data_IF_953780158737
#
_entry.id   IF_953780158737
#
_cell.length_a   1.000
_cell.length_b   1.000
_cell.length_c   1.000
_cell.angle_alpha   90.00
_cell.angle_beta   90.00
_cell.angle_gamma   90.00
#
_symmetry.space_group_name_H-M   'P 1'
#
loop_
_entity.id
_entity.type
_entity.pdbx_description
1 polymer ?
#
# COMPACT_ATOMS: atom_id res chain seq x y z
N UNK A 1 4.89 -18.29 -26.05
CA UNK A 1 4.75 -17.87 -25.26
C UNK A 1 4.83 -18.96 -24.03
N UNK A 2 5.55 -19.21 -22.82
CA UNK A 2 5.83 -20.10 -21.83
C UNK A 2 3.94 -20.01 -20.97
N UNK A 3 3.67 -21.07 -20.96
CA UNK A 3 1.86 -20.68 -20.16
C UNK A 3 2.45 -20.13 -18.71
N UNK A 4 1.54 -19.56 -18.53
CA UNK A 4 1.27 -18.90 -16.85
C UNK A 4 1.54 -20.09 -15.54
N UNK A 5 1.06 -20.94 -15.87
CA UNK A 5 1.14 -22.82 -15.01
C UNK A 5 2.96 -22.99 -15.09
N UNK A 6 3.38 -22.78 -16.14
CA UNK A 6 4.90 -23.25 -16.53
C UNK A 6 5.52 -22.62 -15.59
N UNK A 7 5.41 -21.28 -15.58
CA UNK A 7 6.17 -20.20 -15.18
C UNK A 7 6.34 -20.47 -13.51
N UNK A 8 5.02 -20.31 -13.05
CA UNK A 8 5.00 -20.84 -11.60
C UNK A 8 5.07 -21.91 -11.68
N UNK A 9 5.50 -23.12 -11.63
CA UNK A 9 5.82 -24.50 -11.49
C UNK A 9 7.42 -24.45 -11.55
N UNK A 10 8.10 -23.81 -12.03
CA UNK A 10 9.69 -23.28 -12.79
C UNK A 10 9.96 -22.90 -11.26
N UNK A 11 9.13 -21.96 -10.57
CA UNK A 11 9.64 -20.68 -9.54
C UNK A 11 9.06 -21.07 -8.82
N UNK A 12 8.39 -22.19 -7.91
CA UNK A 12 7.46 -22.10 -6.91
C UNK A 12 8.02 -21.11 -5.89
N UNK A 13 9.54 -22.02 -5.55
CA UNK A 13 10.35 -21.75 -4.40
C UNK A 13 10.18 -19.99 -4.14
N UNK A 14 10.92 -19.48 -5.33
CA UNK A 14 11.37 -18.08 -5.19
C UNK A 14 9.97 -17.47 -4.87
N UNK A 15 9.05 -17.11 -5.76
CA UNK A 15 7.55 -17.07 -5.86
C UNK A 15 7.09 -16.93 -4.23
N UNK A 16 6.88 -18.09 -3.80
CA UNK A 16 6.24 -18.29 -2.49
C UNK A 16 6.89 -17.64 -1.53
N UNK A 17 8.66 -17.60 -1.51
CA UNK A 17 9.44 -16.97 -0.29
C UNK A 17 8.64 -15.22 -1.02
N UNK A 18 8.90 -14.70 -2.38
CA UNK A 18 8.33 -13.29 -2.02
C UNK A 18 6.86 -13.17 -1.74
N UNK A 19 5.56 -14.14 -2.01
CA UNK A 19 4.65 -14.33 -0.91
C UNK A 19 4.58 -14.23 0.54
N UNK A 20 5.60 -15.37 1.02
CA UNK A 20 5.70 -15.06 2.65
C UNK A 20 6.35 -14.29 3.15
N UNK A 21 6.90 -13.46 2.37
CA UNK A 21 7.79 -12.00 2.67
C UNK A 21 6.94 -11.32 2.95
N UNK A 22 5.78 -10.64 1.67
CA UNK A 22 4.72 -9.91 2.02
C UNK A 22 3.51 -10.03 2.82
N UNK A 23 3.20 -11.31 2.60
CA UNK A 23 2.22 -12.18 3.91
C UNK A 23 2.77 -11.66 5.25
N UNK A 24 3.93 -12.00 5.79
CA UNK A 24 4.45 -11.47 6.78
C UNK A 24 4.93 -10.00 7.25
N UNK A 25 5.02 -9.31 6.17
CA UNK A 25 4.67 -7.90 6.37
C UNK A 25 3.59 -7.09 6.92
N UNK A 26 2.44 -8.11 6.62
CA UNK A 26 0.83 -7.74 6.87
C UNK A 26 0.98 -7.58 8.77
N UNK A 27 2.13 -7.85 9.39
CA UNK A 27 1.87 -8.07 10.98
C UNK A 27 1.97 -6.55 11.67
N UNK A 28 2.80 -5.62 10.59
CA UNK A 28 3.12 -4.51 10.38
C UNK A 28 2.36 -3.58 9.40
N UNK A 29 1.20 -4.01 9.03
CA UNK A 29 0.39 -3.02 8.58
C UNK A 29 -0.42 -2.39 8.94
N UNK A 30 -0.74 -1.13 8.37
CA UNK A 30 -2.28 -0.49 9.09
C UNK A 30 -3.11 -1.76 9.43
N UNK A 31 -3.91 -2.12 8.45
CA UNK A 31 -5.19 -2.69 8.72
C UNK A 31 -4.95 -3.71 9.85
N UNK A 32 -3.85 -4.21 10.04
CA UNK A 32 -3.56 -5.12 11.36
C UNK A 32 -3.34 -4.77 12.64
N UNK A 33 -2.59 -3.77 12.90
CA UNK A 33 -2.61 -2.73 13.97
C UNK A 33 -4.06 -2.24 14.42
N UNK A 34 -4.29 -1.60 13.33
CA UNK A 34 -6.16 -1.06 13.63
C UNK A 34 -7.11 -2.18 14.58
N UNK A 35 -6.70 -3.28 14.42
CA UNK A 35 -7.36 -4.72 14.63
C UNK A 35 -7.49 -4.31 16.36
N UNK A 36 -6.38 -3.98 17.22
CA UNK A 36 -6.39 -3.58 18.54
C UNK A 36 -6.45 -2.23 19.08
N UNK A 37 -7.09 -1.37 18.05
CA UNK A 37 -6.95 -0.31 18.51
C UNK A 37 -7.26 0.37 19.55
N UNK A 38 -8.90 -0.61 19.84
CA UNK A 38 -9.67 -0.34 21.04
C UNK A 38 -9.34 -0.22 22.57
N UNK A 39 -8.49 -1.37 22.48
CA UNK A 39 -7.86 -2.03 23.46
C UNK A 39 -6.82 -1.50 23.93
N UNK A 40 -6.05 -0.66 23.16
CA UNK A 40 -4.54 -0.19 22.93
C UNK A 40 -5.05 1.24 23.33
N UNK A 41 -6.25 1.99 22.92
CA UNK A 41 -6.42 3.43 23.28
C UNK A 41 -6.95 3.21 24.91
N UNK A 42 -7.93 2.19 25.32
CA UNK A 42 -8.13 2.03 26.36
C UNK A 42 -6.95 1.77 27.75
N UNK A 43 -6.22 0.72 27.17
CA UNK A 43 -5.07 0.64 28.13
C UNK A 43 -4.03 1.77 28.36
N UNK A 44 -3.91 2.66 27.62
CA UNK A 44 -3.38 3.48 27.95
C UNK A 44 -4.24 5.10 27.86
N UNK A 45 -5.02 5.01 27.95
CA UNK A 45 -6.34 6.48 28.22
C UNK A 45 -5.75 7.26 27.03
N UNK A 46 -5.75 6.62 25.70
CA UNK A 46 -5.78 7.61 24.38
C UNK A 46 -6.70 8.31 24.12
N UNK A 47 -6.68 9.32 23.26
CA UNK A 47 -8.05 9.85 22.84
C UNK A 47 -7.63 9.17 21.27
N UNK A 48 -8.51 8.99 20.19
CA UNK A 48 -8.67 9.25 18.78
C UNK A 48 -7.75 9.40 18.20
N UNK A 49 -7.41 11.21 18.46
CA UNK A 49 -6.31 11.90 17.50
C UNK A 49 -4.66 11.43 18.43
N UNK A 50 -4.80 11.21 19.96
CA UNK A 50 -3.36 11.25 20.46
C UNK A 50 -2.89 9.73 19.53
N UNK A 51 -3.89 8.68 19.61
CA UNK A 51 -3.51 7.14 19.28
C UNK A 51 -3.39 7.53 17.61
N UNK A 52 -3.89 8.26 16.78
CA UNK A 52 -3.24 8.56 15.49
C UNK A 52 -2.09 9.72 15.41
N UNK A 53 -1.65 10.52 16.20
CA UNK A 53 -0.69 11.02 16.77
C UNK A 53 0.24 10.09 16.69
N UNK A 54 1.09 8.87 17.52
CA UNK A 54 1.55 8.17 17.95
C UNK A 54 1.73 7.55 16.44
N UNK A 55 0.72 6.90 15.91
CA UNK A 55 0.90 6.45 14.73
C UNK A 55 1.72 6.79 13.94
N UNK A 56 1.51 8.43 13.35
CA UNK A 56 1.61 8.86 12.25
C UNK A 56 3.19 9.38 12.58
N UNK A 57 3.58 9.66 14.01
CA UNK A 57 5.34 9.73 14.23
C UNK A 57 5.64 8.88 13.76
N UNK A 58 5.42 7.97 14.36
CA UNK A 58 6.27 5.98 14.41
C UNK A 58 6.45 5.93 12.95
N UNK A 59 5.49 5.91 12.30
CA UNK A 59 5.00 5.95 10.74
C UNK A 59 5.69 6.75 10.17
N UNK A 60 6.00 7.86 10.43
CA UNK A 60 7.07 9.30 9.49
C UNK A 60 8.44 9.08 9.96
N UNK A 61 9.06 8.11 11.06
CA UNK A 61 9.91 8.21 12.17
C UNK A 61 10.52 6.80 11.15
N UNK A 62 10.01 5.55 11.15
CA UNK A 62 9.92 4.33 10.00
C UNK A 62 10.69 4.87 9.13
N UNK A 63 9.71 5.74 8.00
CA UNK A 63 10.19 5.85 6.64
C UNK A 63 11.65 6.67 6.65
N UNK A 64 11.53 7.54 7.02
CA UNK A 64 12.89 8.37 7.69
C UNK A 64 13.83 7.59 7.47
N UNK A 65 14.09 6.14 8.17
CA UNK A 65 14.98 5.10 8.67
C UNK A 65 14.96 4.34 7.58
N UNK A 66 13.91 3.72 7.21
CA UNK A 66 14.18 3.31 5.37
C UNK A 66 14.43 3.80 4.28
N UNK A 67 14.85 5.25 4.46
CA UNK A 67 16.02 5.54 3.03
C UNK A 67 17.18 5.12 3.27
N UNK A 68 18.00 4.83 4.48
CA UNK A 68 19.46 4.32 4.65
C UNK A 68 19.24 2.47 5.12
N UNK A 69 17.99 2.10 5.50
CA UNK A 69 17.93 0.98 5.76
C UNK A 69 17.22 0.21 4.17
N UNK A 70 16.87 0.81 3.50
CA UNK A 70 16.87 0.34 1.80
C UNK A 70 17.47 -0.14 1.23
N UNK A 71 19.27 -0.22 1.26
CA UNK A 71 20.11 0.06 0.96
C UNK A 71 20.95 -1.00 1.09
N UNK A 72 20.37 -1.66 2.52
CA UNK A 72 21.23 -3.09 3.13
C UNK A 72 20.58 -4.38 2.55
N UNK A 73 19.48 -4.34 1.45
CA UNK A 73 18.95 -5.13 0.64
C UNK A 73 20.30 -4.97 -1.21
N UNK A 74 20.80 -4.05 -1.22
CA UNK A 74 22.12 -4.14 -1.90
C UNK A 74 23.24 -4.82 -1.62
N UNK A 75 23.44 -4.54 0.11
CA UNK A 75 24.73 -4.86 0.26
C UNK A 75 24.42 -6.77 0.72
N UNK A 76 23.65 -6.89 1.15
CA UNK A 76 23.23 -8.54 1.65
C UNK A 76 22.45 -9.40 0.62
N UNK A 77 22.19 -10.34 0.81
CA UNK A 77 21.07 -11.75 0.54
C UNK A 77 20.65 -11.32 0.79
N UNK A 78 19.14 -11.51 -0.24
CA UNK A 78 17.93 -11.42 0.44
C UNK A 78 17.43 -12.24 1.59
N UNK A 79 17.56 -13.93 1.57
CA UNK A 79 17.92 -14.92 2.99
C UNK A 79 18.36 -14.28 3.95
N UNK A 80 19.63 -13.94 4.11
CA UNK A 80 20.29 -13.05 5.36
C UNK A 80 19.08 -11.96 5.89
N UNK A 81 19.01 -10.88 4.97
CA UNK A 81 18.29 -9.45 5.51
C UNK A 81 16.54 -10.26 6.18
N UNK A 82 15.79 -11.18 5.07
CA UNK A 82 14.81 -11.33 5.20
C UNK A 82 14.58 -12.03 6.28
N UNK A 83 15.49 -13.01 6.85
CA UNK A 83 15.52 -14.06 8.15
C UNK A 83 15.87 -12.95 9.42
N UNK A 84 16.59 -11.58 9.01
CA UNK A 84 16.73 -10.91 10.04
C UNK A 84 15.62 -9.94 10.46
N UNK A 85 14.95 -9.52 9.42
CA UNK A 85 13.87 -8.61 9.45
C UNK A 85 13.24 -9.44 9.99
N UNK A 86 12.44 -10.54 9.69
CA UNK A 86 11.18 -11.68 10.08
C UNK A 86 11.92 -11.60 11.41
N UNK A 87 13.02 -12.04 12.32
CA UNK A 87 13.05 -12.65 13.50
C UNK A 87 12.73 -11.02 14.29
N UNK A 88 13.50 -9.52 13.46
CA UNK A 88 12.94 -8.53 14.27
C UNK A 88 11.88 -8.34 14.80
N UNK A 89 10.65 -8.63 13.64
CA UNK A 89 9.15 -8.38 12.97
C UNK A 89 8.63 -9.23 14.32
N UNK A 90 9.27 -10.36 14.58
CA UNK A 90 8.80 -11.28 15.47
C UNK A 90 9.16 -11.12 17.12
N UNK A 91 10.03 -10.44 17.38
CA UNK A 91 10.70 -9.89 18.69
C UNK A 91 9.84 -8.66 18.83
N UNK A 92 9.88 -7.60 17.60
CA UNK A 92 8.17 -6.78 17.44
C UNK A 92 7.47 -7.04 18.19
N UNK A 93 6.88 -7.78 17.86
CA UNK A 93 5.19 -8.50 18.29
C UNK A 93 5.31 -8.95 19.64
N UNK A 94 6.46 -9.96 20.22
CA UNK A 94 6.74 -10.04 21.32
C UNK A 94 6.90 -9.35 22.30
N UNK A 95 7.46 -8.16 22.13
CA UNK A 95 7.25 -6.72 22.73
C UNK A 95 5.67 -5.87 23.19
N UNK A 96 5.30 -6.02 21.58
CA UNK A 96 4.16 -5.79 22.24
C UNK A 96 3.17 -6.44 23.21
N UNK A 97 3.61 -7.65 24.05
CA UNK A 97 2.75 -8.21 24.83
C UNK A 97 3.19 -7.69 26.23
N UNK A 98 4.00 -6.70 26.33
CA UNK A 98 5.18 -6.50 27.50
C UNK A 98 4.92 -4.95 27.64
N UNK A 99 4.08 -3.90 26.57
CA UNK A 99 4.05 -2.67 26.74
C UNK A 99 3.16 -2.73 27.73
N UNK A 100 4.18 -1.44 28.59
CA UNK A 100 3.03 -0.69 29.85
C UNK A 100 3.11 0.44 30.02
N UNK A 101 3.73 1.44 29.17
CA UNK A 101 3.97 2.70 28.84
C UNK A 101 3.69 3.56 27.59
N UNK A 102 3.07 4.50 27.02
CA UNK A 102 2.87 5.49 25.84
C UNK A 102 4.49 5.50 24.90
N UNK A 103 5.46 5.63 25.61
CA UNK A 103 7.12 5.50 24.89
C UNK A 103 7.12 4.17 24.40
N UNK A 104 6.88 3.13 25.11
CA UNK A 104 7.16 1.80 24.58
C UNK A 104 6.05 1.23 23.70
N UNK A 105 5.14 1.81 23.55
CA UNK A 105 3.79 1.78 23.02
C UNK A 105 4.67 2.71 21.44
N UNK A 106 4.98 3.69 21.30
CA UNK A 106 5.65 4.74 20.43
C UNK A 106 6.62 3.90 19.52
N UNK A 107 7.95 3.52 20.41
CA UNK A 107 8.98 2.72 19.86
C UNK A 107 8.31 1.19 19.24
N UNK A 108 7.40 0.67 19.40
CA UNK A 108 6.94 -0.68 19.41
C UNK A 108 5.99 -0.31 17.56
N UNK A 109 5.11 0.38 17.82
CA UNK A 109 4.72 0.81 16.66
C UNK A 109 5.72 1.28 15.58
N UNK A 110 6.63 2.32 16.19
CA UNK A 110 7.88 2.42 14.94
C UNK A 110 8.58 0.93 14.11
N UNK A 111 8.94 0.26 15.00
CA UNK A 111 9.59 -1.06 15.00
C UNK A 111 8.37 -1.83 14.14
N UNK A 112 7.11 -2.21 14.67
CA UNK A 112 6.30 -3.12 13.56
C UNK A 112 6.38 -2.69 12.32
N UNK A 113 6.29 -1.08 12.22
CA UNK A 113 6.11 -0.45 10.43
C UNK A 113 7.77 -0.22 9.71
N UNK A 114 8.62 -0.16 10.51
CA UNK A 114 9.71 -0.10 9.96
C UNK A 114 10.10 -1.49 9.48
N UNK A 115 10.08 -2.98 10.50
CA UNK A 115 10.52 -4.48 9.90
C UNK A 115 8.93 -4.96 9.10
N UNK A 116 7.79 -4.25 8.95
CA UNK A 116 6.60 -4.87 9.05
C UNK A 116 6.45 -4.67 7.13
N UNK A 117 5.98 -3.35 7.20
CA UNK A 117 5.43 -2.27 6.43
C UNK A 117 6.56 -1.96 5.52
N UNK A 118 8.50 -1.36 6.18
CA UNK A 118 9.29 -1.24 5.26
C UNK A 118 9.85 -2.36 5.17
N UNK A 119 10.71 -2.22 5.61
CA UNK A 119 11.85 -3.35 5.17
C UNK A 119 11.12 -5.15 4.59
N UNK A 120 10.45 -5.35 5.40
CA UNK A 120 9.56 -6.85 5.37
C UNK A 120 8.93 -6.84 3.57
N UNK A 121 8.31 -5.79 3.33
CA UNK A 121 7.34 -5.58 1.74
C UNK A 121 8.74 -5.48 0.72
N UNK A 122 9.81 -4.34 1.40
CA UNK A 122 10.95 -3.87 0.36
C UNK A 122 11.73 -4.90 0.19
N UNK A 123 11.96 -6.33 0.92
CA UNK A 123 12.70 -7.23 0.53
C UNK A 123 12.38 -8.09 -0.48
N UNK A 124 10.58 -8.46 -0.41
CA UNK A 124 9.99 -9.36 -1.26
C UNK A 124 10.05 -7.97 -2.63
N UNK A 125 9.89 -7.27 -2.86
CA UNK A 125 9.72 -6.32 -3.95
C UNK A 125 10.96 -6.23 -4.97
N UNK A 126 12.09 -5.96 -4.00
CA UNK A 126 13.82 -5.91 -4.44
C UNK A 126 14.09 -7.27 -4.98
N UNK A 127 13.86 -8.42 -4.25
CA UNK A 127 13.83 -9.74 -4.83
C UNK A 127 13.12 -10.62 -6.08
N UNK A 128 11.91 -10.07 -5.92
CA UNK A 128 11.11 -9.89 -7.13
C UNK A 128 11.11 -9.61 -8.14
N UNK A 129 11.68 -8.32 -8.52
CA UNK A 129 12.62 -7.17 -9.24
C UNK A 129 13.69 -7.73 -9.77
N UNK A 130 14.86 -8.05 -8.70
CA UNK A 130 15.98 -8.61 -9.53
C UNK A 130 15.71 -10.32 -10.06
N UNK A 131 15.67 -11.11 -9.57
CA UNK A 131 15.54 -12.31 -9.75
C UNK A 131 14.41 -12.74 -11.19
N UNK A 132 13.24 -11.96 -11.17
CA UNK A 132 12.83 -12.17 -12.60
C UNK A 132 12.71 -10.93 -13.74
N UNK A 133 13.58 -10.34 -13.97
CA UNK A 133 13.97 -9.39 -14.92
C UNK A 133 13.16 -9.12 -16.15
N UNK A 134 13.07 -10.54 -16.90
CA UNK A 134 12.03 -10.68 -18.27
C UNK A 134 10.60 -10.78 -17.50
N UNK A 135 10.09 -11.17 -16.38
CA UNK A 135 8.51 -11.48 -16.08
C UNK A 135 8.61 -10.70 -14.71
N UNK A 136 9.30 -9.64 -14.32
CA UNK A 136 9.13 -9.02 -13.30
C UNK A 136 7.46 -8.40 -13.08
N UNK A 137 6.68 -8.11 -13.91
CA UNK A 137 5.38 -7.76 -13.59
C UNK A 137 4.94 -8.80 -12.79
N UNK A 138 5.13 -10.43 -13.43
CA UNK A 138 4.21 -11.51 -13.21
C UNK A 138 4.97 -12.02 -11.79
N UNK A 139 6.00 -11.74 -11.06
CA UNK A 139 6.94 -12.02 -9.89
C UNK A 139 6.25 -10.95 -9.16
N UNK A 140 6.02 -9.82 -9.22
CA UNK A 140 5.63 -8.76 -7.90
C UNK A 140 4.27 -8.88 -7.65
N UNK A 141 3.59 -9.46 -8.90
CA UNK A 141 2.16 -9.63 -8.76
C UNK A 141 1.87 -10.62 -7.46
N UNK A 142 2.58 -11.86 -8.16
CA UNK A 142 2.44 -12.94 -7.16
C UNK A 142 3.03 -12.57 -5.55
N UNK A 143 4.44 -11.96 -5.41
CA UNK A 143 4.54 -11.23 -4.48
C UNK A 143 3.57 -10.61 -3.37
N UNK A 144 2.68 -9.70 -4.34
CA UNK A 144 2.17 -8.63 -3.47
C UNK A 144 0.41 -9.29 -3.10
N UNK A 145 0.21 -10.57 -3.74
CA UNK A 145 -0.87 -11.62 -3.57
C UNK A 145 -0.62 -11.90 -1.91
N UNK A 146 0.44 -12.03 -1.06
CA UNK A 146 1.00 -11.72 0.46
C UNK A 146 0.20 -11.29 1.20
N UNK A 147 0.73 -9.60 0.85
CA UNK A 147 -0.43 -8.79 1.38
C UNK A 147 -1.65 -8.49 1.30
N UNK A 148 -2.35 -8.72 0.26
CA UNK A 148 -3.21 -8.92 -0.05
C UNK A 148 -4.21 -10.09 0.85
N UNK A 149 -3.62 -11.42 0.98
CA UNK A 149 -4.11 -12.21 1.64
C UNK A 149 -4.15 -12.37 3.24
N UNK A 150 -3.17 -11.28 3.68
CA UNK A 150 -3.09 -10.52 4.95
C UNK A 150 -4.30 -10.08 5.65
N UNK A 151 -4.59 -8.66 4.55
CA UNK A 151 -5.73 -7.70 4.76
C UNK A 151 -6.80 -8.34 4.59
N UNK A 152 -6.74 -8.85 4.07
CA UNK A 152 -8.33 -9.99 4.00
C UNK A 152 -8.72 -10.84 4.92
N UNK A 153 -7.79 -11.78 5.24
CA UNK A 153 -8.02 -12.71 6.36
C UNK A 153 -7.47 -12.36 7.75
N UNK A 154 -6.20 -11.75 7.77
CA UNK A 154 -5.73 -11.50 9.57
C UNK A 154 -7.17 -10.66 10.37
N UNK A 155 -7.49 -9.38 9.58
CA UNK A 155 -8.17 -8.50 10.38
C UNK A 155 -9.62 -9.74 11.02
N UNK A 156 -10.07 -10.46 10.12
CA UNK A 156 -11.38 -10.98 10.41
C UNK A 156 -10.89 -12.08 11.62
N UNK A 157 -10.07 -13.51 11.33
CA UNK A 157 -9.62 -13.63 11.94
C UNK A 157 -8.93 -13.18 13.82
N UNK A 158 -8.38 -12.16 13.57
CA UNK A 158 -7.88 -11.81 14.67
C UNK A 158 -8.76 -10.93 15.80
N UNK A 159 -9.92 -10.23 14.92
CA UNK A 159 -11.19 -9.91 15.82
C UNK A 159 -12.07 -10.74 16.40
N UNK A 160 -12.23 -11.66 15.62
CA UNK A 160 -12.89 -13.17 16.11
C UNK A 160 -12.32 -13.74 17.19
N UNK A 161 -10.79 -13.77 17.25
CA UNK A 161 -10.25 -13.88 18.44
C UNK A 161 -10.23 -13.12 20.01
N UNK A 162 -10.24 -11.60 19.37
CA UNK A 162 -10.40 -10.73 20.44
C UNK A 162 -11.26 -11.17 21.35
N UNK A 163 -12.84 -11.15 20.50
CA UNK A 163 -14.18 -11.67 21.45
C UNK A 163 -13.43 -12.96 22.52
N UNK A 164 -12.36 -13.96 22.62
CA UNK A 164 -12.12 -14.63 23.77
C UNK A 164 -10.97 -14.67 24.60
N UNK A 165 -9.90 -13.63 23.89
CA UNK A 165 -8.23 -13.44 24.20
C UNK A 165 -8.00 -12.39 24.83
N UNK A 166 -7.57 -12.50 25.60
CA UNK A 166 -6.77 -10.72 25.56
C UNK A 166 -5.68 -10.61 24.73
N UNK A 167 -6.22 -9.19 23.82
CA UNK A 167 -5.37 -8.78 23.12
C UNK A 167 -3.48 -8.56 23.20
N UNK A 168 -3.14 -8.56 24.18
CA UNK A 168 -1.44 -8.72 24.48
C UNK A 168 -1.20 -10.51 23.92
N UNK A 169 -1.99 -11.18 24.43
CA UNK A 169 -1.86 -12.97 24.18
C UNK A 169 -2.32 -12.94 22.65
N UNK A 170 -2.72 -12.15 22.10
CA UNK A 170 -3.48 -12.72 20.54
C UNK A 170 -1.96 -11.47 19.36
N UNK A 171 -1.06 -10.84 20.23
CA UNK A 171 0.24 -10.33 20.14
C UNK A 171 1.57 -11.89 19.68
N UNK A 172 1.50 -12.45 21.10
CA UNK A 172 1.94 -13.77 21.42
C UNK A 172 1.65 -14.96 20.00
N UNK A 173 0.12 -14.80 19.67
CA UNK A 173 0.39 -15.65 18.96
C UNK A 173 0.65 -15.06 16.96
N UNK A 174 0.24 -14.10 16.97
CA UNK A 174 1.26 -13.28 15.93
C UNK A 174 2.64 -13.59 15.82
N UNK A 175 3.54 -13.28 16.82
CA UNK A 175 4.96 -13.78 17.23
C UNK A 175 5.26 -15.46 17.13
N UNK A 176 4.45 -15.74 17.60
CA UNK A 176 4.73 -17.80 17.20
C UNK A 176 4.23 -18.04 15.40
N UNK A 177 3.48 -17.13 14.98
CA UNK A 177 3.28 -17.40 13.47
C UNK A 177 4.78 -17.12 12.87
N UNK A 178 4.73 -15.63 12.82
CA UNK A 178 6.17 -15.34 12.30
C UNK A 178 7.16 -16.00 12.68
N UNK A 179 7.45 -16.12 13.78
CA UNK A 179 8.95 -17.55 14.44
C UNK A 179 8.49 -18.77 13.27
N UNK A 180 7.21 -19.23 12.95
CA UNK A 180 7.32 -20.32 12.49
C UNK A 180 7.36 -19.96 11.26
N UNK A 181 7.50 -19.30 10.54
CA UNK A 181 8.26 -18.58 9.27
C UNK A 181 9.67 -18.41 8.50
N UNK A 182 10.31 -18.50 9.65
CA UNK A 182 11.75 -18.23 9.86
C UNK A 182 12.22 -19.34 9.10
N UNK A 183 12.05 -21.06 9.92
CA UNK A 183 12.69 -22.00 9.08
C UNK A 183 12.02 -22.46 7.66
N UNK A 184 10.63 -21.79 7.41
CA UNK A 184 10.15 -21.77 5.87
C UNK A 184 10.84 -21.08 4.87
N UNK A 185 11.23 -19.62 5.20
CA UNK A 185 11.46 -18.54 4.59
C UNK A 185 13.13 -19.27 3.91
N UNK A 186 13.51 -19.70 5.34
CA UNK A 186 15.29 -20.08 5.31
C UNK A 186 15.46 -21.43 4.35
N UNK A 187 14.10 -22.40 3.94
CA UNK A 187 14.29 -23.47 3.31
C UNK A 187 13.94 -23.11 2.06
N UNK A 188 12.89 -22.01 1.79
CA UNK A 188 12.35 -21.61 0.48
C UNK A 188 13.88 -20.88 -0.45
N UNK A 189 14.82 -20.20 0.43
CA UNK A 189 16.10 -19.34 -0.34
C UNK A 189 17.16 -20.29 0.03
N UNK A 190 16.78 -21.30 0.19
CA UNK A 190 18.14 -22.32 0.44
C UNK A 190 18.92 -22.29 -0.90
N UNK A 191 18.69 -22.13 -2.29
CA UNK A 191 19.21 -21.90 -3.18
C UNK A 191 18.66 -20.35 -3.92
N UNK A 192 19.53 -19.30 -3.27
CA UNK A 192 19.14 -18.21 -4.68
C UNK A 192 19.10 -18.28 -5.51
N UNK A 193 18.47 -17.44 -6.25
CA UNK A 193 18.80 -17.05 -7.55
C UNK A 193 19.73 -15.93 -7.91
N UNK A 194 20.90 -16.10 -8.57
CA UNK A 194 21.30 -14.80 -9.32
C UNK A 194 20.99 -13.78 -9.83
N UNK A 195 21.00 -12.82 -9.40
CA UNK A 195 20.12 -11.60 -10.53
C UNK A 195 20.65 -11.79 -11.77
N UNK A 196 19.61 -12.24 -12.62
CA UNK A 196 20.11 -11.68 -14.34
C UNK A 196 20.34 -10.48 -14.53
N UNK A 197 21.52 -10.47 -15.21
CA UNK A 197 21.77 -8.86 -15.59
C UNK A 197 20.86 -8.48 -16.43
N UNK A 198 21.09 -6.79 -16.13
CA UNK A 198 20.74 -5.56 -16.97
C UNK A 198 20.23 -6.03 -18.34
N UNK A 199 18.53 -5.99 -18.28
CA UNK A 199 18.01 -5.91 -19.73
C UNK A 199 18.56 -4.16 -19.73
N UNK A 200 19.05 -4.19 -21.40
CA UNK A 200 19.07 -2.81 -21.50
C UNK A 200 17.61 -2.24 -21.88
N UNK A 201 17.20 -1.08 -20.83
CA UNK A 201 15.91 -0.25 -21.14
C UNK A 201 16.15 0.53 -21.85
N UNK A 202 15.58 0.32 -23.59
CA UNK A 202 14.98 0.80 -24.55
C UNK A 202 14.52 2.12 -24.34
N UNK A 203 15.16 3.36 -23.66
CA UNK A 203 14.96 4.05 -22.94
C UNK A 203 13.18 5.02 -23.52
N UNK A 204 12.06 4.90 -23.03
CA UNK A 204 11.13 5.65 -23.75
C UNK A 204 10.87 7.09 -23.28
N UNK A 205 10.82 7.46 -24.14
CA UNK A 205 11.07 9.70 -23.58
C UNK A 205 9.18 9.86 -23.20
N UNK A 206 9.50 10.89 -22.17
CA UNK A 206 8.31 11.52 -21.57
C UNK A 206 7.66 12.40 -22.53
N UNK A 207 7.06 13.50 -21.85
CA UNK A 207 6.58 14.68 -22.61
C UNK A 207 7.72 15.14 -23.10
N UNK A 208 7.22 16.00 -24.31
CA UNK A 208 8.05 16.80 -25.47
C UNK A 208 9.06 15.98 -25.61
N UNK A 209 9.10 14.59 -26.05
CA UNK A 209 10.35 13.61 -26.23
C UNK A 209 11.06 13.71 -25.55
N UNK A 210 11.24 14.25 -24.17
CA UNK A 210 12.57 14.18 -23.32
C UNK A 210 12.72 13.28 -21.98
N UNK A 211 13.78 13.22 -21.65
CA UNK A 211 14.30 12.42 -20.54
C UNK A 211 14.27 13.69 -19.40
N UNK A 212 13.51 13.37 -18.36
CA UNK A 212 13.18 14.30 -17.11
C UNK A 212 13.88 13.76 -16.09
N UNK A 213 14.74 14.83 -15.32
CA UNK A 213 15.65 14.13 -14.22
C UNK A 213 14.75 14.56 -13.12
N UNK A 214 14.83 14.02 -11.76
CA UNK A 214 13.87 14.04 -10.84
C UNK A 214 13.47 15.84 -10.21
N UNK A 215 14.60 16.65 -10.50
CA UNK A 215 14.48 18.15 -10.08
C UNK A 215 14.08 18.84 -11.83
N UNK A 216 13.42 18.57 -12.60
CA UNK A 216 12.51 19.18 -13.62
C UNK A 216 11.12 18.31 -12.93
N UNK A 217 11.18 17.41 -12.80
CA UNK A 217 9.50 16.75 -12.63
C UNK A 217 9.31 17.50 -11.50
N UNK A 218 9.97 17.36 -10.52
CA UNK A 218 9.67 18.33 -9.19
C UNK A 218 9.04 19.48 -9.34
N UNK A 219 9.53 20.55 -10.56
CA UNK A 219 9.24 21.66 -11.06
C UNK A 219 8.07 21.75 -11.67
N UNK A 220 7.72 20.37 -12.64
CA UNK A 220 6.71 20.48 -13.57
C UNK A 220 5.06 20.53 -12.94
N UNK A 221 4.40 21.68 -13.26
CA UNK A 221 3.03 21.51 -13.13
C UNK A 221 2.18 20.60 -13.03
N UNK A 222 2.62 19.24 -14.16
CA UNK A 222 2.25 17.86 -14.38
C UNK A 222 1.98 17.39 -13.11
N UNK A 223 3.05 17.44 -12.39
CA UNK A 223 3.57 16.60 -11.02
C UNK A 223 2.63 17.08 -9.92
N UNK A 224 2.53 18.31 -9.95
CA UNK A 224 2.05 18.62 -8.37
C UNK A 224 0.42 18.77 -8.45
N UNK A 225 -0.29 18.37 -10.09
CA UNK A 225 -1.84 18.78 -10.48
C UNK A 225 -1.69 16.99 -9.92
N UNK A 226 -0.60 15.94 -9.85
CA UNK A 226 -1.05 14.87 -9.76
C UNK A 226 -1.06 14.39 -8.36
N UNK A 227 -0.14 15.09 -7.59
CA UNK A 227 -0.11 14.90 -5.93
C UNK A 227 -1.15 14.87 -5.41
N UNK A 228 -2.18 15.30 -5.46
CA UNK A 228 -3.85 15.06 -4.09
C UNK A 228 -4.46 13.25 -4.74
N UNK A 229 -4.28 13.17 -6.32
CA UNK A 229 -4.54 12.23 -6.68
C UNK A 229 -3.56 10.59 -6.37
N UNK A 230 -2.36 10.99 -5.93
CA UNK A 230 -1.06 10.21 -5.23
C UNK A 230 -1.52 9.92 -3.88
N UNK A 231 -1.65 11.09 -3.50
CA UNK A 231 -1.52 11.16 -1.83
C UNK A 231 -2.81 10.44 -1.01
N UNK A 232 -3.86 10.79 -1.76
CA UNK A 232 -5.47 10.64 -1.64
C UNK A 232 -5.66 9.30 -0.91
N UNK A 233 -5.53 8.24 -2.06
CA UNK A 233 -5.80 6.66 -1.37
C UNK A 233 -4.26 6.09 -0.56
N UNK A 234 -3.57 6.83 -0.49
CA UNK A 234 -2.41 6.97 0.90
C UNK A 234 -2.43 6.95 1.99
N UNK A 235 -3.57 8.22 1.94
CA UNK A 235 -4.24 8.83 2.94
C UNK A 235 -5.44 8.63 3.61
N UNK A 236 -5.81 8.22 2.11
CA UNK A 236 -7.63 7.88 2.91
C UNK A 236 -8.22 6.56 3.41
N UNK A 237 -7.46 5.57 2.26
CA UNK A 237 -7.66 4.37 2.65
C UNK A 237 -6.89 3.61 4.02
N UNK A 238 -5.54 4.36 4.27
CA UNK A 238 -5.28 3.99 5.58
C UNK A 238 -5.93 4.43 6.43
N UNK A 239 -6.43 5.58 6.49
CA UNK A 239 -7.40 6.15 7.43
C UNK A 239 -8.75 5.51 7.96
N UNK A 240 -9.45 4.73 6.56
CA UNK A 240 -10.06 4.00 6.64
C UNK A 240 -10.09 2.37 7.09
N UNK A 241 -8.85 2.37 7.03
CA UNK A 241 -8.21 0.76 7.69
C UNK A 241 -8.12 1.35 9.15
N UNK A 242 -7.13 2.42 9.70
CA UNK A 242 -7.38 2.81 10.81
C UNK A 242 -8.16 3.09 11.78
N UNK A 243 -9.13 4.24 11.09
CA UNK A 243 -10.67 3.64 11.95
C UNK A 243 -11.92 2.82 11.76
N UNK A 244 -11.10 1.66 12.03
CA UNK A 244 -12.03 0.44 11.73
C UNK A 244 -12.96 0.37 12.85
N UNK A 245 -12.28 0.61 14.09
CA UNK A 245 -13.29 0.60 15.10
C UNK A 245 -14.41 1.53 15.19
N UNK A 246 -13.55 2.47 15.52
CA UNK A 246 -14.81 3.88 15.58
C UNK A 246 -15.82 3.72 14.50
N UNK A 247 -15.63 3.59 13.07
CA UNK A 247 -16.16 3.34 11.99
C UNK A 247 -17.64 1.99 12.09
N UNK A 248 -17.18 1.42 12.91
CA UNK A 248 -17.94 0.20 13.16
C UNK A 248 -18.97 0.89 14.04
N UNK A 249 -18.84 1.05 15.58
CA UNK A 249 -19.21 1.60 16.36
C UNK A 249 -20.15 3.10 15.75
N UNK A 250 -19.36 4.32 14.96
CA UNK A 250 -20.62 5.34 14.44
C UNK A 250 -21.93 4.52 13.65
N UNK A 251 -21.97 3.66 12.73
CA UNK A 251 -22.43 2.68 11.71
C UNK A 251 -23.14 1.67 12.52
N UNK A 252 -23.21 1.92 14.18
CA UNK A 252 -24.01 0.81 14.85
C UNK A 252 -23.53 -0.61 14.26
N UNK A 253 -22.15 -1.21 13.71
CA UNK A 253 -21.69 -2.68 13.28
C UNK A 253 -21.24 -2.87 13.96
N UNK A 254 -20.89 -4.39 14.17
CA UNK A 254 -19.90 -5.26 15.10
C UNK A 254 -18.57 -4.89 14.38
N UNK A 255 -17.27 -4.84 15.31
CA UNK A 255 -16.61 -4.98 14.68
C UNK A 255 -16.11 -5.83 13.44
N UNK A 256 -16.30 -7.15 14.46
CA UNK A 256 -16.32 -8.49 12.84
C UNK A 256 -17.07 -8.24 11.98
N UNK A 257 -18.35 -7.58 11.67
CA UNK A 257 -19.46 -6.91 10.72
C UNK A 257 -18.73 -6.17 10.01
N UNK A 258 -17.77 -5.37 10.39
CA UNK A 258 -16.91 -4.10 9.07
C UNK A 258 -15.45 -5.49 8.70
N UNK A 259 -14.95 -5.80 9.71
CA UNK A 259 -13.72 -6.44 8.74
C UNK A 259 -14.38 -7.38 7.70
N UNK A 260 -15.35 -8.57 8.15
CA UNK A 260 -15.80 -9.56 6.92
C UNK A 260 -15.55 -8.97 5.94
N UNK A 261 -15.86 -7.51 5.42
CA UNK A 261 -15.69 -6.84 4.15
C UNK A 261 -14.90 -6.33 3.40
N UNK A 262 -13.66 -6.57 4.53
CA UNK A 262 -12.45 -6.72 3.78
C UNK A 262 -11.88 -7.35 2.69
N UNK A 263 -11.81 -8.73 2.56
CA UNK A 263 -12.18 -9.96 1.35
C UNK A 263 -12.26 -8.46 0.49
N UNK A 264 -13.75 -8.26 0.15
CA UNK A 264 -14.56 -7.32 -0.80
C UNK A 264 -13.70 -6.09 -1.41
N UNK A 265 -13.04 -5.35 -0.99
CA UNK A 265 -12.02 -4.60 -0.71
C UNK A 265 -10.89 -5.34 -1.68
N UNK A 266 -10.40 -5.84 -0.87
CA UNK A 266 -9.07 -6.46 -1.64
C UNK A 266 -9.32 -7.34 -3.12
N UNK A 267 -10.46 -7.85 -2.99
CA UNK A 267 -10.26 -8.74 -4.12
C UNK A 267 -11.13 -7.94 -5.31
N UNK A 268 -12.01 -6.93 -5.58
CA UNK A 268 -11.94 -5.98 -6.16
C UNK A 268 -11.18 -5.12 -6.30
N UNK A 269 -9.76 -4.68 -5.81
CA UNK A 269 -8.92 -4.17 -5.76
C UNK A 269 -7.81 -5.02 -6.78
N UNK A 270 -7.62 -6.44 -6.24
CA UNK A 270 -7.01 -7.23 -7.29
C UNK A 270 -7.20 -7.36 -8.74
N UNK A 271 -8.43 -7.29 -8.66
CA UNK A 271 -9.82 -7.71 -10.03
C UNK A 271 -9.61 -6.39 -10.95
N UNK A 272 -9.91 -5.27 -10.23
CA UNK A 272 -9.55 -3.86 -10.83
C UNK A 272 -7.83 -3.37 -11.20
N UNK A 273 -6.88 -4.20 -10.45
CA UNK A 273 -5.56 -4.20 -11.06
C UNK A 273 -5.11 -4.18 -12.41
N UNK A 274 -5.77 -5.99 -12.37
CA UNK A 274 -5.59 -6.52 -13.81
C UNK A 274 -6.54 -5.54 -14.82
N UNK A 275 -7.68 -5.33 -14.45
CA UNK A 275 -8.68 -4.30 -15.79
C UNK A 275 -7.89 -3.35 -16.08
N UNK A 276 -7.33 -2.42 -15.41
CA UNK A 276 -6.52 -1.28 -15.32
C UNK A 276 -5.24 -1.30 -16.12
N UNK A 277 -4.85 -2.58 -16.47
CA UNK A 277 -3.49 -2.81 -17.35
C UNK A 277 -4.45 -2.83 -18.75
N UNK A 278 -5.12 -3.33 -18.73
CA UNK A 278 -5.86 -3.18 -20.32
C UNK A 278 -6.95 -1.94 -20.61
N UNK A 279 -7.00 -1.16 -19.12
CA UNK A 279 -7.62 0.47 -19.85
C UNK A 279 -6.23 0.93 -20.43
N UNK A 280 -5.40 1.02 -19.26
CA UNK A 280 -4.34 1.81 -19.44
C UNK A 280 -3.66 1.19 -20.96
N UNK A 281 -3.61 0.25 -21.78
CA UNK A 281 -3.00 0.11 -22.67
C UNK A 281 -3.84 0.28 -23.87
N UNK A 282 -5.16 0.32 -24.08
CA UNK A 282 -6.01 1.10 -24.93
C UNK A 282 -6.27 2.46 -25.15
N UNK A 283 -6.69 3.35 -23.98
CA UNK A 283 -6.68 4.61 -23.79
C UNK A 283 -5.80 5.58 -23.52
N UNK A 284 -4.68 4.94 -23.12
CA UNK A 284 -3.31 5.94 -22.27
C UNK A 284 -3.60 6.24 -20.78
N UNK A 285 -2.74 6.81 -20.33
CA UNK A 285 -2.73 6.97 -18.76
C UNK A 285 -3.48 8.20 -18.77
N UNK A 286 -3.20 9.27 -19.65
CA UNK A 286 -3.40 10.66 -19.91
C UNK A 286 -4.97 10.76 -20.39
N UNK A 287 -6.00 10.36 -21.25
CA UNK A 287 -6.66 9.71 -20.98
C UNK A 287 -7.55 9.49 -19.40
N UNK A 288 -7.48 8.31 -19.04
CA UNK A 288 -8.22 7.67 -17.70
C UNK A 288 -7.39 8.93 -16.61
N UNK A 289 -6.56 9.71 -16.36
CA UNK A 289 -6.14 10.35 -15.11
C UNK A 289 -7.10 10.99 -14.51
N UNK A 290 -8.47 11.71 -15.10
CA UNK A 290 -9.40 11.99 -14.78
C UNK A 290 -10.45 11.33 -14.05
N UNK A 291 -10.67 10.28 -14.19
CA UNK A 291 -11.71 9.75 -14.32
C UNK A 291 -11.46 8.23 -13.18
N UNK A 292 -10.07 7.53 -12.74
CA UNK A 292 -9.92 6.15 -12.31
C UNK A 292 -9.71 6.57 -10.74
N UNK A 293 -9.99 7.87 -10.34
CA UNK A 293 -10.53 8.30 -8.79
C UNK A 293 -12.07 8.44 -9.17
N UNK A 294 -12.80 8.13 -9.92
CA UNK A 294 -14.69 8.52 -9.64
C UNK A 294 -14.86 6.92 -8.76
N UNK A 295 -15.04 6.15 -9.04
CA UNK A 295 -14.93 4.38 -7.70
C UNK A 295 -15.12 5.01 -6.32
N UNK A 296 -13.55 5.59 -6.19
CA UNK A 296 -13.49 5.80 -4.75
C UNK A 296 -14.71 7.28 -3.98
N UNK A 297 -14.82 7.94 -4.90
CA UNK A 297 -15.92 9.15 -4.78
C UNK A 297 -16.53 8.40 -4.26
N UNK A 298 -17.85 7.95 -5.05
CA UNK A 298 -18.71 7.23 -5.43
C UNK A 298 -18.78 5.59 -3.62
N UNK A 299 -17.72 5.50 -3.73
CA UNK A 299 -16.75 4.79 -2.24
C UNK A 299 -17.22 5.24 -1.28
N UNK A 300 -16.69 6.43 -1.42
CA UNK A 300 -16.75 6.67 0.33
C UNK A 300 -18.31 7.80 0.46
N UNK A 301 -18.56 8.21 -0.64
CA UNK A 301 -19.99 8.81 -0.44
C UNK A 301 -21.26 7.78 0.33
N UNK A 302 -21.32 6.25 -0.56
CA UNK A 302 -21.81 5.34 0.07
C UNK A 302 -21.81 4.68 1.10
N UNK A 303 -20.02 4.99 2.02
CA UNK A 303 -19.95 5.04 2.95
C UNK A 303 -20.32 5.95 3.86
N UNK A 304 -20.36 7.17 3.32
CA UNK A 304 -20.63 8.23 4.04
C UNK A 304 -22.55 7.92 4.68
N UNK A 305 -23.04 7.60 3.76
CA UNK A 305 -24.44 7.99 3.48
C UNK A 305 -25.54 6.56 3.54
N UNK A 306 -25.29 5.50 4.13
CA UNK A 306 -25.45 4.38 4.11
C UNK A 306 -25.61 3.99 5.58
N UNK A 307 -26.63 3.74 6.14
CA UNK A 307 -27.03 2.64 7.35
C UNK A 307 -26.50 1.67 7.70
N UNK A 308 -27.04 0.91 6.78
CA UNK A 308 -26.98 -0.56 6.36
C UNK A 308 -25.53 -1.24 5.49
N UNK A 309 -25.38 -2.40 6.23
CA UNK A 309 -24.19 -2.94 6.27
C UNK A 309 -24.18 -3.19 4.12
N UNK A 310 -25.20 -3.31 3.34
CA UNK A 310 -25.31 -4.13 2.26
C UNK A 310 -24.56 -2.86 1.38
N UNK A 311 -25.43 -1.20 1.59
CA UNK A 311 -24.75 -0.31 1.04
C UNK A 311 -22.97 -0.08 1.43
N UNK A 312 -23.09 -0.28 2.79
CA UNK A 312 -21.90 -0.05 3.01
C UNK A 312 -20.71 -0.95 2.44
N UNK A 313 -21.43 -2.09 2.35
CA UNK A 313 -20.34 -3.21 1.29
C UNK A 313 -20.49 -2.64 0.20
N UNK A 314 -21.14 -2.26 -0.48
CA UNK A 314 -20.93 -1.44 -2.15
C UNK A 314 -20.04 -0.62 -2.06
N UNK A 315 -20.04 0.14 -1.20
CA UNK A 315 -19.10 1.83 -0.61
C UNK A 315 -17.96 0.79 -0.67
N UNK A 316 -17.32 0.13 0.05
CA UNK A 316 -16.10 -0.63 -0.03
C UNK A 316 -15.89 -1.52 -1.60
N UNK A 317 -16.58 -1.89 -2.17
CA UNK A 317 -16.36 -2.87 -3.33
C UNK A 317 -15.94 -1.37 -4.12
N UNK A 318 -16.57 -0.35 -4.50
CA UNK A 318 -16.20 1.20 -5.11
C UNK A 318 -14.45 1.24 -4.88
N UNK A 319 -14.32 1.65 -3.27
CA UNK A 319 -13.23 1.95 -2.73
C UNK A 319 -11.92 0.94 -2.97
N UNK A 320 -12.24 -0.75 -3.41
CA UNK A 320 -11.56 -1.36 -3.62
C UNK A 320 -10.94 -1.05 -5.38
N UNK A 321 -12.17 -1.24 -5.92
CA UNK A 321 -12.08 -0.80 -7.70
C UNK A 321 -11.25 0.65 -7.73
N UNK A 322 -11.74 1.39 -7.12
CA UNK A 322 -10.27 2.96 -7.29
C UNK A 322 -9.28 2.64 -6.49
N UNK A 323 -9.18 1.70 -5.76
CA UNK A 323 -7.28 1.52 -5.27
C UNK A 323 -7.13 0.54 -6.55
N UNK A 324 -7.39 -0.24 -6.90
CA UNK A 324 -7.06 -1.58 -8.08
C UNK A 324 -6.98 -0.84 -9.17
N UNK A 325 -7.59 1.01 -9.86
CA UNK A 325 -7.35 1.54 -10.75
C UNK A 325 -5.85 2.41 -10.28
N UNK A 326 -5.86 3.03 -8.81
CA UNK A 326 -4.61 3.58 -8.72
C UNK A 326 -3.73 3.07 -8.68
N UNK A 327 -3.23 1.94 -8.26
CA UNK A 327 -1.69 0.98 -8.51
C UNK A 327 -1.54 0.79 -9.62
N UNK A 328 -2.34 0.87 -10.38
CA UNK A 328 -1.75 0.10 -11.88
C UNK A 328 -1.66 1.76 -12.81
N UNK A 329 -2.31 2.67 -12.67
CA UNK A 329 -1.75 3.99 -12.75
C UNK A 329 -1.14 5.12 -12.37
N UNK A 330 -0.44 4.53 -11.04
CA UNK A 330 0.75 5.18 -10.72
C UNK A 330 1.66 4.44 -10.90
N UNK A 331 1.55 3.54 -11.26
CA UNK A 331 2.66 2.37 -11.79
C UNK A 331 3.11 2.78 -13.10
N UNK A 332 2.30 3.69 -14.22
CA UNK A 332 2.83 3.58 -15.46
C UNK A 332 2.72 5.08 -15.60
N UNK A 333 2.08 6.18 -14.69
CA UNK A 333 2.07 7.36 -15.94
C UNK A 333 3.25 8.55 -15.55
N UNK A 334 4.04 7.81 -14.36
CA UNK A 334 5.55 8.62 -14.27
C UNK A 334 6.04 8.12 -15.67
N UNK A 335 6.31 6.84 -16.02
CA UNK A 335 7.25 6.76 -17.43
C UNK A 335 6.38 7.26 -18.43
N UNK A 336 5.57 7.48 -18.52
CA UNK A 336 5.21 8.48 -19.68
C UNK A 336 5.01 9.71 -19.49
N UNK A 337 4.70 10.55 -18.03
CA UNK A 337 5.05 11.69 -17.67
C UNK A 337 6.52 12.47 -18.22
N UNK A 338 7.41 11.32 -17.70
CA UNK A 338 8.76 11.98 -17.54
C UNK A 338 9.96 11.37 -18.16
N UNK A 339 9.07 9.63 -18.77
CA UNK A 339 10.24 8.94 -19.47
C UNK A 339 10.72 8.05 -19.11
N UNK A 340 11.56 7.22 -18.73
CA UNK A 340 12.13 6.03 -17.99
C UNK A 340 13.80 6.27 -17.57
N UNK A 341 14.30 7.37 -18.00
CA UNK A 341 15.80 7.18 -17.71
C UNK A 341 15.90 7.62 -16.39
N UNK A 342 15.23 8.26 -15.85
CA UNK A 342 15.58 9.09 -14.36
C UNK A 342 13.99 8.08 -13.32
N UNK A 343 13.75 7.37 -13.70
CA UNK A 343 12.13 6.76 -13.28
C UNK A 343 12.63 6.31 -12.15
N UNK A 344 13.69 5.90 -11.64
CA UNK A 344 13.97 5.12 -10.52
C UNK A 344 13.74 6.53 -9.11
N UNK A 345 14.47 7.65 -9.63
CA UNK A 345 14.52 8.65 -8.96
C UNK A 345 12.91 9.61 -8.53
N UNK A 346 12.36 9.16 -9.48
CA UNK A 346 11.30 9.95 -9.51
C UNK A 346 10.37 9.53 -8.95
N UNK A 347 10.21 7.85 -8.78
CA UNK A 347 9.23 6.85 -8.10
C UNK A 347 9.80 7.10 -6.84
N UNK A 348 11.16 7.24 -6.14
CA UNK A 348 11.26 7.52 -4.84
C UNK A 348 11.01 8.84 -4.23
N UNK A 349 11.06 9.66 -4.89
CA UNK A 349 10.25 10.92 -4.28
C UNK A 349 8.88 10.29 -4.33
N UNK A 350 8.33 9.88 -5.38
CA UNK A 350 6.82 9.97 -4.73
C UNK A 350 6.34 8.84 -3.64
N UNK A 351 7.36 7.75 -3.88
CA UNK A 351 6.56 6.99 -2.57
C UNK A 351 7.09 7.65 -1.24
N UNK A 352 8.55 8.72 -0.70
CA UNK A 352 8.26 9.85 -0.03
C UNK A 352 7.27 10.21 0.48
N UNK A 353 6.25 10.78 -0.23
CA UNK A 353 5.04 11.70 -0.41
C UNK A 353 3.90 10.49 -0.44
N UNK A 354 3.82 9.44 -1.01
CA UNK A 354 3.39 8.54 -0.31
C UNK A 354 2.90 8.38 1.19
N UNK A 355 4.70 8.19 2.17
CA UNK A 355 4.63 7.53 2.89
C UNK A 355 3.77 8.66 3.69
N UNK A 356 4.40 10.00 3.76
CA UNK A 356 3.28 11.30 4.47
C UNK A 356 1.90 11.21 4.10
N UNK A 357 1.66 10.71 3.33
CA UNK A 357 0.21 10.15 3.42
C UNK A 357 -0.30 9.93 4.24
N UNK A 358 0.05 8.49 4.06
CA UNK A 358 -0.08 7.04 4.68
C UNK A 358 0.14 7.62 6.54
N UNK A 359 0.87 8.51 7.15
CA UNK A 359 1.15 9.20 8.24
C UNK A 359 -0.52 10.16 8.74
N UNK A 360 -0.20 11.01 7.85
CA UNK A 360 -1.31 12.58 8.07
C UNK A 360 -2.81 11.74 8.02
N UNK A 361 -3.01 10.52 7.45
CA UNK A 361 -4.50 10.28 7.32
C UNK A 361 -4.87 9.91 8.60
N UNK A 362 -4.87 9.20 9.39
CA UNK A 362 -4.84 8.79 11.09
C UNK A 362 -4.64 9.93 12.03
N UNK A 363 -3.79 10.61 11.67
CA UNK A 363 -3.72 11.40 12.42
C UNK A 363 -5.10 12.53 12.42
N UNK A 364 -4.81 13.36 11.74
CA UNK A 364 -6.07 14.02 10.94
C UNK A 364 -7.47 13.41 11.22
N UNK A 365 -7.80 12.06 10.73
CA UNK A 365 -9.22 11.58 11.00
C UNK A 365 -9.22 11.28 12.62
N UNK A 366 -8.38 11.26 13.19
CA UNK A 366 -8.56 10.82 14.71
C UNK A 366 -8.72 12.03 15.35
N UNK A 367 -8.10 13.23 15.17
CA UNK A 367 -8.56 14.46 15.66
C UNK A 367 -10.01 15.18 15.34
N UNK A 368 -10.00 14.62 14.33
CA UNK A 368 -11.54 15.28 13.58
C UNK A 368 -12.25 14.30 14.72
N UNK A 369 -12.47 13.18 14.82
CA UNK A 369 -13.65 12.09 16.01
C UNK A 369 -13.06 13.01 17.26
N UNK A 370 -12.06 12.87 17.63
CA UNK A 370 -11.92 13.91 18.86
C UNK A 370 -12.70 15.07 19.09
N UNK A 371 -13.21 15.87 17.86
CA UNK A 371 -13.36 17.01 17.72
C UNK A 371 -15.32 17.14 17.25
N UNK A 372 -16.00 15.65 17.33
CA UNK A 372 -17.14 15.09 17.37
C UNK A 372 -17.11 14.80 15.81
N UNK A 373 -16.38 14.84 15.06
CA UNK A 373 -16.86 14.58 13.84
C UNK A 373 -16.38 12.92 13.05
N UNK A 374 -17.41 12.18 13.57
CA UNK A 374 -17.44 10.84 13.17
C UNK A 374 -16.75 10.40 11.69
N UNK A 375 -16.44 9.43 11.68
CA UNK A 375 -15.93 9.01 10.32
C UNK A 375 -16.46 8.59 9.12
N UNK A 376 -17.94 8.41 9.05
CA UNK A 376 -19.02 8.00 8.41
C UNK A 376 -19.17 9.75 7.77
N UNK A 377 -19.17 10.89 8.75
CA UNK A 377 -19.26 12.38 8.34
C UNK A 377 -17.78 12.51 7.87
N UNK A 378 -16.87 12.43 7.99
CA UNK A 378 -16.12 12.55 7.31
C UNK A 378 -15.30 12.10 5.81
N UNK A 379 -16.26 11.07 6.00
CA UNK A 379 -16.36 10.28 4.29
C UNK A 379 -16.68 11.31 3.63
N UNK A 380 -17.86 11.88 3.58
CA UNK A 380 -18.58 13.33 2.57
C UNK A 380 -16.88 14.10 2.37
N UNK A 381 -16.26 14.54 3.19
CA UNK A 381 -14.93 15.29 2.62
C UNK A 381 -14.35 14.72 1.86
N UNK A 382 -13.91 13.20 2.43
CA UNK A 382 -12.79 12.52 1.33
C UNK A 382 -13.51 12.68 0.22
N UNK A 383 -14.77 12.18 -0.16
CA UNK A 383 -15.19 12.37 -1.42
C UNK A 383 -15.12 13.37 -2.17
N UNK A 384 -15.51 14.43 -1.66
CA UNK A 384 -15.09 15.87 -2.20
C UNK A 384 -13.27 15.92 -2.54
N UNK A 385 -12.37 15.17 -1.55
CA UNK A 385 -11.29 15.67 -1.56
C UNK A 385 -11.13 14.90 -3.34
N UNK A 386 -11.29 13.15 -3.42
CA UNK A 386 -11.37 13.13 -4.46
C UNK A 386 -11.55 13.28 -5.29
N UNK A 387 -12.70 14.16 -5.22
CA UNK A 387 -13.76 15.02 -6.66
C UNK A 387 -12.80 15.83 -7.33
N UNK A 388 -12.20 17.01 -6.40
CA UNK A 388 -10.92 17.49 -6.29
C UNK A 388 -9.63 17.07 -7.11
N UNK A 389 -9.13 16.04 -6.73
CA UNK A 389 -7.83 15.61 -6.79
C UNK A 389 -8.40 14.67 -8.43
N UNK A 390 -9.64 13.92 -8.82
CA UNK A 390 -9.67 13.46 -9.87
C UNK A 390 -9.70 14.78 -10.61
N UNK A 391 -10.10 15.82 -10.59
CA UNK A 391 -10.19 17.15 -11.77
C UNK A 391 -9.07 17.54 -12.16
N UNK A 392 -7.77 17.91 -11.24
CA UNK A 392 -6.44 18.25 -11.01
C UNK A 392 -5.74 17.00 -11.97
N UNK A 393 -5.85 15.72 -11.56
CA UNK A 393 -5.65 14.74 -12.72
C UNK A 393 -6.44 14.45 -13.87
N UNK A 394 -6.61 14.86 -13.97
CA UNK A 394 -7.89 15.09 -14.83
C UNK A 394 -7.26 16.60 -16.11
N UNK A 395 -6.70 17.99 -15.60
CA UNK A 395 -6.11 18.79 -16.22
C UNK A 395 -4.32 18.79 -16.66
N UNK A 396 -3.68 17.89 -15.13
CA UNK A 396 -2.45 16.91 -15.79
C UNK A 396 -2.61 16.11 -16.75
N UNK A 397 -3.95 14.81 -16.76
CA UNK A 397 -3.36 14.43 -18.25
C UNK A 397 -3.96 15.27 -19.69
N UNK A 398 -4.58 16.16 -19.46
CA UNK A 398 -5.07 16.87 -21.04
C UNK A 398 -3.67 17.57 -20.94
N UNK A 399 -2.95 18.04 -20.02
CA UNK A 399 -1.56 18.86 -20.33
C UNK A 399 -0.25 17.81 -20.98
N UNK A 400 -0.84 16.37 -20.21
CA UNK A 400 0.45 15.20 -20.82
C UNK A 400 -0.13 14.84 -21.99
N UNK A 401 -0.87 14.98 -22.43
CA UNK A 401 -1.67 14.27 -23.76
C UNK A 401 -0.99 15.17 -24.76
N UNK A 402 -1.36 16.48 -24.78
CA UNK A 402 -0.74 17.71 -25.58
C UNK A 402 0.67 17.63 -25.72
N UNK A 403 1.46 17.23 -24.72
CA UNK A 403 3.15 17.58 -24.89
C UNK A 403 3.15 16.26 -25.64
N UNK A 404 2.32 15.02 -25.07
CA UNK A 404 2.89 14.36 -25.92
C UNK A 404 2.41 13.45 -27.53
N UNK A 405 1.25 14.15 -28.14
CA UNK A 405 1.05 14.38 -28.91
C UNK A 405 1.93 15.19 -30.00
N UNK A 406 1.89 16.60 -29.34
CA UNK A 406 3.41 17.04 -29.99
C UNK A 406 4.98 17.00 -30.39
N UNK A 407 5.10 15.30 -30.06
CA UNK A 407 6.32 15.06 -30.29
C UNK A 407 6.23 14.18 -31.89
N UNK A 408 7.48 14.93 -32.01
CA UNK A 408 7.60 14.29 -33.87
C UNK A 408 7.77 13.37 -34.18
N UNK A 409 8.22 12.83 -33.09
CA UNK A 409 8.99 11.29 -33.29
C UNK A 409 7.82 10.31 -33.54
N UNK A 410 6.96 10.78 -32.79
CA UNK A 410 5.47 9.28 -32.73
C UNK A 410 4.99 9.45 -33.94
N UNK A 411 4.91 10.04 -35.14
CA UNK A 411 4.10 10.35 -35.98
C UNK A 411 4.72 9.69 -37.19
N UNK A 412 5.86 9.48 -37.03
CA UNK A 412 6.45 8.39 -38.08
C UNK A 412 6.37 7.02 -37.55
N UNK A 413 6.43 6.32 -36.52
CA UNK A 413 5.95 5.31 -36.16
C UNK A 413 4.49 4.37 -36.41
N UNK A 414 3.27 5.35 -36.83
CA UNK A 414 2.14 4.70 -36.41
C UNK A 414 1.72 4.80 -38.72
N UNK A 415 2.95 5.52 -39.16
CA UNK A 415 3.01 4.92 -40.84
C UNK A 415 3.25 4.01 -41.38
#
# INVERSE_FOLDING_TARGET
>A
MERLSDFLRANVAWLAAGFLLTFASSFGQTFFISVFAGEIRAAFDLSHGAWGTIYALATAASAAVMVWAGSLTDRFRIRQIGVIVLAGLAMTAVAMFYINSVWMLVLTIFLLRLFGQGLMSHCAMVAMARWFVARRGRAVSVAGLGVATGEALLPIGFVALLGVFDWRVLWLLAAATLVAFLPLLWSLLRRERTPQSHAQDSGSAGMAGRMWTRAEAFRSPVMWLMVPALLGPAAWNTAFFFQQVPLAEAKGWTHVTLVSLFPLFTATSVAFMLVAGGLVDRFGTARLAGMYLTPMVLGYLLLASSDGVALGALGIVLMGMGNGLHVTMMGTIWADAFGTRHLGAIRAMMAALMVLGTALGPALTGVLIDLGFDFPLQSYGIAVYFAGAALLAGVAGRRMGAALTADPRRTVLQE
#
